data_IF_538330309735
#
_entry.id   IF_538330309735
#
_cell.length_a   1.000
_cell.length_b   1.000
_cell.length_c   1.000
_cell.angle_alpha   90.00
_cell.angle_beta   90.00
_cell.angle_gamma   90.00
#
_symmetry.space_group_name_H-M   'P 1'
#
loop_
_entity.id
_entity.type
_entity.pdbx_description
1 polymer ?
#
# COMPACT_ATOMS: atom_id res chain seq x y z
N UNK A 1 -22.13 19.41 -24.77
CA UNK A 1 -21.77 19.14 -24.35
C UNK A 1 -20.38 18.47 -24.48
N UNK A 2 -19.32 18.45 -25.15
CA UNK A 2 -18.68 16.94 -25.22
C UNK A 2 -17.82 16.73 -23.83
N UNK A 3 -17.99 15.91 -22.77
CA UNK A 3 -17.22 15.44 -22.15
C UNK A 3 -15.91 15.52 -22.53
N UNK A 4 -14.54 15.56 -22.16
CA UNK A 4 -13.41 15.91 -22.72
C UNK A 4 -13.17 14.50 -22.13
N UNK A 5 -13.13 13.14 -22.31
CA UNK A 5 -12.33 12.12 -21.55
C UNK A 5 -10.76 12.32 -21.88
N UNK A 6 -10.32 12.71 -20.58
CA UNK A 6 -8.82 12.45 -20.85
C UNK A 6 -8.54 10.92 -20.82
N UNK A 7 -8.54 10.31 -22.05
CA UNK A 7 -7.79 9.17 -22.07
C UNK A 7 -6.16 9.02 -21.02
N UNK A 8 -6.47 8.74 -19.92
CA UNK A 8 -5.47 8.31 -19.09
C UNK A 8 -4.53 7.41 -19.80
N UNK A 9 -3.53 7.08 -19.54
CA UNK A 9 -2.56 5.71 -20.23
C UNK A 9 -2.83 4.80 -19.01
N UNK A 10 -3.15 3.24 -19.26
CA UNK A 10 -3.00 2.59 -19.20
C UNK A 10 -2.82 2.60 -17.75
N UNK A 11 -1.26 2.50 -17.75
CA UNK A 11 0.13 2.43 -16.90
C UNK A 11 -0.94 3.61 -15.57
N UNK A 12 -1.48 4.78 -16.01
CA UNK A 12 -1.75 5.80 -14.53
C UNK A 12 -2.91 5.29 -13.99
N UNK A 13 -4.40 4.70 -15.03
CA UNK A 13 -5.42 4.36 -14.98
C UNK A 13 -4.96 2.71 -13.66
N UNK A 14 -4.50 1.89 -14.00
CA UNK A 14 -4.30 0.78 -13.59
C UNK A 14 -4.06 1.17 -11.82
N UNK A 15 -2.79 1.52 -11.32
CA UNK A 15 -3.15 2.41 -9.75
C UNK A 15 -4.34 2.45 -9.06
N UNK A 16 -4.78 3.41 -9.46
CA UNK A 16 -6.11 4.44 -9.51
C UNK A 16 -7.10 3.26 -9.05
N UNK A 17 -6.91 2.32 -10.01
CA UNK A 17 -8.43 1.12 -10.05
C UNK A 17 -8.17 0.25 -8.85
N UNK A 18 -6.34 0.10 -8.19
CA UNK A 18 -6.64 -0.95 -7.62
C UNK A 18 -6.99 -0.53 -6.09
N UNK A 19 -7.01 0.77 -6.18
CA UNK A 19 -7.52 0.94 -4.33
C UNK A 19 -8.72 1.63 -4.14
N UNK A 20 -9.48 1.79 -5.56
CA UNK A 20 -10.88 2.58 -5.57
C UNK A 20 -11.62 0.72 -5.63
N UNK A 21 -11.25 -0.08 -6.62
CA UNK A 21 -12.12 -1.42 -6.41
C UNK A 21 -11.95 -2.16 -4.84
N UNK A 22 -10.81 -1.93 -4.17
CA UNK A 22 -10.49 -2.71 -2.58
C UNK A 22 -11.58 -1.70 -1.91
N UNK A 23 -11.32 -0.49 -2.28
CA UNK A 23 -12.32 0.49 -1.10
C UNK A 23 -14.21 0.27 -1.17
N UNK A 24 -14.40 -0.01 -2.75
CA UNK A 24 -15.48 -0.24 -3.58
C UNK A 24 -15.42 -1.54 -3.37
N UNK A 25 -15.31 -2.83 -2.88
CA UNK A 25 -15.66 -3.94 -2.35
C UNK A 25 -15.64 -4.75 -3.89
N UNK A 26 -14.99 -4.14 -4.74
CA UNK A 26 -15.00 -4.36 -6.36
C UNK A 26 -14.21 -5.30 -6.65
N UNK A 27 -14.29 -7.00 -5.98
CA UNK A 27 -13.39 -8.01 -5.73
C UNK A 27 -12.89 -8.79 -7.34
N UNK A 28 -14.16 -8.57 -7.93
CA UNK A 28 -13.22 -9.28 -9.11
C UNK A 28 -12.54 -8.23 -10.15
N UNK A 29 -13.01 -6.93 -10.35
CA UNK A 29 -12.38 -5.87 -10.72
C UNK A 29 -10.81 -5.85 -10.41
N UNK A 30 -10.53 -6.11 -9.12
CA UNK A 30 -9.68 -6.00 -8.48
C UNK A 30 -8.61 -7.56 -8.57
N UNK A 31 -9.44 -8.17 -8.93
CA UNK A 31 -8.78 -9.62 -9.51
C UNK A 31 -7.73 -9.47 -10.71
N UNK A 32 -8.63 -8.66 -11.75
CA UNK A 32 -8.16 -8.36 -13.10
C UNK A 32 -7.55 -7.76 -13.10
N UNK A 33 -6.87 -6.86 -12.54
CA UNK A 33 -5.74 -6.03 -12.14
C UNK A 33 -3.91 -6.88 -12.29
N UNK A 34 -4.39 -7.97 -11.48
CA UNK A 34 -2.94 -8.62 -11.30
C UNK A 34 -2.19 -10.06 -12.11
N UNK A 35 -1.73 -10.11 -12.12
CA UNK A 35 -0.99 -10.86 -12.80
C UNK A 35 -1.00 -12.40 -11.98
N UNK A 36 -1.00 -13.80 -12.42
CA UNK A 36 -1.75 -14.72 -12.48
C UNK A 36 -0.42 -15.19 -10.90
N UNK A 37 0.87 -14.43 -10.56
CA UNK A 37 1.95 -14.93 -10.09
C UNK A 37 2.19 -13.21 -8.89
N UNK A 38 1.17 -12.87 -8.93
CA UNK A 38 1.56 -11.52 -8.08
C UNK A 38 1.40 -11.87 -6.74
N UNK A 39 2.37 -11.23 -5.92
CA UNK A 39 2.41 -10.77 -4.99
C UNK A 39 2.32 -9.40 -4.51
N UNK A 40 1.22 -9.55 -3.12
CA UNK A 40 1.58 -7.99 -2.67
C UNK A 40 2.25 -7.90 -1.26
N UNK A 41 2.72 -7.16 -0.71
CA UNK A 41 3.81 -6.77 0.86
C UNK A 41 2.96 -5.41 1.36
N UNK A 42 2.60 -6.02 2.74
CA UNK A 42 1.64 -5.00 3.50
C UNK A 42 2.07 -5.39 5.12
N UNK A 43 1.82 -4.13 6.08
CA UNK A 43 2.17 -4.64 7.17
C UNK A 43 2.02 -5.59 7.82
N UNK A 44 0.27 -5.84 7.46
CA UNK A 44 0.05 -6.45 8.25
C UNK A 44 -0.21 -8.54 7.54
N UNK A 45 0.39 -8.65 6.19
CA UNK A 45 0.43 -9.82 5.89
C UNK A 45 1.84 -10.64 5.38
N UNK A 46 3.05 -9.08 5.21
CA UNK A 46 4.09 -9.47 4.77
C UNK A 46 3.87 -9.74 3.28
N UNK A 47 4.66 -10.77 2.83
CA UNK A 47 4.48 -11.23 1.28
C UNK A 47 3.58 -12.35 1.35
N UNK A 48 2.76 -11.68 0.55
CA UNK A 48 1.71 -12.49 0.37
C UNK A 48 0.85 -12.82 -1.15
N UNK A 49 0.49 -14.03 -1.72
CA UNK A 49 0.12 -14.11 -2.69
C UNK A 49 -1.29 -13.28 -2.95
N UNK A 50 -1.36 -12.42 -4.31
CA UNK A 50 -2.92 -11.29 -4.66
C UNK A 50 -4.18 -12.12 -4.60
N UNK A 51 -4.13 -13.32 -4.64
CA UNK A 51 -5.58 -13.99 -4.09
C UNK A 51 -5.71 -14.49 -2.53
N UNK A 52 -4.57 -14.71 -1.50
CA UNK A 52 -4.51 -14.46 -0.52
C UNK A 52 -5.45 -12.98 -0.19
N UNK A 53 -4.63 -12.27 -0.26
CA UNK A 53 -4.42 -10.64 0.05
C UNK A 53 -6.10 -10.39 -0.56
N UNK A 54 -6.39 -10.65 -1.34
CA UNK A 54 -7.90 -10.23 -1.96
C UNK A 54 -8.71 -11.01 -0.53
N UNK A 55 -8.75 -11.96 -0.27
CA UNK A 55 -9.50 -12.92 0.51
C UNK A 55 -9.35 -12.73 1.73
N UNK A 56 -8.31 -11.96 1.94
CA UNK A 56 -7.80 -11.50 3.79
C UNK A 56 -8.80 -9.78 3.65
N UNK A 57 -8.53 -9.47 2.72
CA UNK A 57 -9.26 -7.92 2.42
C UNK A 57 -10.88 -8.10 2.70
N UNK A 58 -11.58 -8.89 1.94
CA UNK A 58 -12.79 -9.11 2.09
C UNK A 58 -13.45 -9.34 3.21
N UNK A 59 -12.65 -10.58 3.75
CA UNK A 59 -13.66 -11.05 5.11
C UNK A 59 -13.02 -9.64 5.74
N UNK A 60 -11.91 -8.63 6.05
CA UNK A 60 -11.47 -7.91 7.01
C UNK A 60 -13.17 -6.78 6.90
N UNK A 61 -13.47 -6.33 5.35
CA UNK A 61 -14.54 -5.64 5.06
C UNK A 61 -15.72 -5.99 5.18
N UNK A 62 -16.12 -7.63 5.66
CA UNK A 62 -17.39 -8.28 6.06
C UNK A 62 -17.09 -8.04 7.13
N UNK A 63 -16.34 -8.15 8.16
CA UNK A 63 -16.19 -8.02 9.92
C UNK A 63 -16.37 -6.48 10.08
N UNK A 64 -16.38 -5.31 9.13
CA UNK A 64 -16.41 -4.44 9.43
C UNK A 64 -15.23 -3.12 9.29
N UNK A 65 -14.38 -4.00 9.06
CA UNK A 65 -12.76 -2.94 8.62
C UNK A 65 -13.57 -1.52 7.90
N UNK A 66 -13.04 -0.55 8.52
CA UNK A 66 -13.29 0.87 7.13
C UNK A 66 -11.77 1.67 7.10
N UNK A 67 -11.65 1.22 5.62
CA UNK A 67 -10.51 1.52 4.67
C UNK A 67 -11.07 2.43 4.24
N UNK A 68 -10.00 3.57 3.62
CA UNK A 68 -9.95 4.45 2.83
C UNK A 68 -8.83 4.58 1.72
N UNK A 69 -8.77 4.90 0.61
CA UNK A 69 -7.50 5.64 0.05
C UNK A 69 -7.93 6.59 -0.83
N UNK A 70 -7.05 7.48 -0.38
CA UNK A 70 -7.38 8.78 -1.12
C UNK A 70 -5.63 8.98 -1.82
N UNK A 71 -5.66 8.75 -3.28
CA UNK A 71 -4.60 8.95 -4.24
C UNK A 71 -4.66 10.47 -4.47
N UNK A 72 -3.04 10.69 -4.29
CA UNK A 72 -2.98 11.79 -4.83
C UNK A 72 -1.89 12.67 -6.23
N UNK A 73 -1.56 11.38 -7.05
CA UNK A 73 -0.57 11.39 -8.17
C UNK A 73 0.40 10.57 -8.19
N UNK A 74 0.32 9.79 -9.69
CA UNK A 74 1.29 8.81 -9.93
C UNK A 74 2.44 9.54 -10.86
N UNK A 75 3.29 8.72 -10.97
CA UNK A 75 4.48 8.64 -11.97
C UNK A 75 4.95 7.00 -12.41
N UNK A 76 4.96 7.06 -13.80
CA UNK A 76 5.25 5.60 -14.52
C UNK A 76 6.68 5.70 -15.19
N UNK A 77 7.41 5.41 -14.94
CA UNK A 77 8.81 4.58 -15.39
C UNK A 77 8.46 3.41 -16.59
N UNK A 78 8.86 3.61 -17.88
CA UNK A 78 8.49 2.49 -19.02
C UNK A 78 10.03 1.92 -19.47
N UNK A 79 10.10 0.42 -19.48
CA UNK A 79 11.19 0.34 -20.02
C UNK A 79 11.16 0.60 -21.69
N UNK A 80 12.03 0.70 -22.05
CA UNK A 80 12.09 1.02 -23.55
C UNK A 80 11.40 0.25 -24.64
N UNK A 81 11.45 -1.18 -24.23
CA UNK A 81 10.60 -2.63 -24.95
C UNK A 81 9.63 -2.79 -24.83
N UNK A 82 9.19 -1.51 -23.87
CA UNK A 82 7.42 -1.30 -23.54
C UNK A 82 6.92 -2.74 -22.57
N UNK A 83 6.98 -3.62 -22.32
CA UNK A 83 6.88 -5.05 -21.60
C UNK A 83 6.92 -4.81 -20.12
N UNK A 84 7.82 -3.85 -19.84
CA UNK A 84 7.83 -3.58 -18.04
C UNK A 84 7.42 -2.08 -17.97
N UNK A 85 6.79 -1.99 -16.69
CA UNK A 85 6.59 -0.34 -16.38
C UNK A 85 6.81 -0.76 -14.45
N UNK A 86 7.16 0.21 -13.67
CA UNK A 86 6.93 0.78 -12.55
C UNK A 86 6.15 2.17 -12.24
N UNK A 87 5.46 2.39 -11.74
CA UNK A 87 4.45 3.25 -11.32
C UNK A 87 4.29 3.27 -10.08
N UNK A 88 5.14 4.58 -9.43
CA UNK A 88 4.90 5.09 -8.24
C UNK A 88 3.60 6.13 -7.78
N UNK A 89 2.68 5.60 -7.06
CA UNK A 89 1.77 6.32 -6.53
C UNK A 89 1.54 7.15 -5.19
N UNK A 90 1.26 7.97 -4.80
CA UNK A 90 1.57 8.81 -3.18
C UNK A 90 0.16 8.48 -2.74
N UNK A 91 -0.36 8.46 -1.93
CA UNK A 91 -1.75 8.19 -1.41
C UNK A 91 -1.68 7.88 -0.21
N UNK A 92 -2.29 8.39 0.68
CA UNK A 92 -3.02 8.40 1.93
C UNK A 92 -3.59 7.40 2.31
N UNK A 93 -3.26 6.19 3.12
CA UNK A 93 -4.51 5.04 4.04
C UNK A 93 -4.78 6.07 5.15
N UNK A 94 -6.35 5.79 4.98
CA UNK A 94 -6.93 5.98 6.29
C UNK A 94 -7.68 4.80 6.58
N UNK A 95 -7.28 4.62 8.05
CA UNK A 95 -7.79 3.15 8.69
C UNK A 95 -8.75 3.38 10.15
N UNK A 96 -9.89 3.01 10.07
CA UNK A 96 -10.79 3.13 11.72
C UNK A 96 -10.15 2.50 12.27
N UNK A 97 -10.22 2.54 13.40
CA UNK A 97 -9.86 1.58 14.76
C UNK A 97 -10.85 2.19 15.85
N UNK A 98 -11.08 1.13 16.54
CA UNK A 98 -11.49 1.65 18.08
C UNK A 98 -10.41 0.73 19.03
N UNK A 99 -9.96 2.02 19.43
CA UNK A 99 -8.74 1.83 21.16
C UNK A 99 -9.66 2.02 22.22
N UNK A 100 -9.71 1.15 23.16
CA UNK A 100 -10.25 1.07 23.86
C UNK A 100 -11.54 1.93 24.25
N UNK A 101 -12.42 1.57 23.58
CA UNK A 101 -13.75 2.83 23.19
C UNK A 101 -13.61 3.95 22.85
N UNK A 102 -12.41 4.57 22.10
CA UNK A 102 -11.74 5.93 21.53
C UNK A 102 -11.71 5.22 20.12
N UNK A 103 -12.67 5.72 19.29
CA UNK A 103 -12.76 5.87 17.57
C UNK A 103 -11.21 6.65 17.19
N UNK A 104 -10.59 6.27 16.53
CA UNK A 104 -9.22 6.73 15.82
C UNK A 104 -8.99 6.28 14.45
N UNK A 105 -8.79 7.33 13.77
CA UNK A 105 -8.51 7.28 12.24
C UNK A 105 -6.77 7.57 12.39
N UNK A 106 -5.86 5.75 11.82
CA UNK A 106 -4.81 5.78 11.65
C UNK A 106 -4.46 6.54 10.16
N UNK A 107 -4.18 7.30 10.08
CA UNK A 107 -3.75 7.91 8.36
C UNK A 107 -1.97 7.44 8.35
N UNK A 108 -1.81 6.76 7.38
CA UNK A 108 -0.55 6.68 6.83
C UNK A 108 -0.80 7.14 5.06
N UNK A 109 0.48 8.48 5.43
CA UNK A 109 0.73 8.91 4.14
C UNK A 109 2.14 7.87 3.39
N UNK A 110 1.51 7.20 2.47
CA UNK A 110 2.76 6.23 1.50
C UNK A 110 3.00 6.56 -0.09
N UNK A 111 4.02 5.47 -0.43
CA UNK A 111 3.74 5.73 -1.60
C UNK A 111 3.53 4.14 -1.81
N UNK A 112 2.69 3.85 -2.91
CA UNK A 112 2.22 2.62 -3.66
C UNK A 112 3.26 2.49 -5.02
N UNK A 113 4.20 1.08 -4.70
CA UNK A 113 4.82 1.10 -6.16
C UNK A 113 4.05 -0.35 -6.68
N UNK A 114 3.75 0.03 -8.41
CA UNK A 114 3.18 -1.20 -9.06
C UNK A 114 4.63 -1.87 -9.97
N UNK A 115 4.75 -2.89 -10.62
CA UNK A 115 5.84 -3.67 -10.93
C UNK A 115 4.98 -4.22 -12.03
N UNK A 116 4.73 -3.64 -13.14
CA UNK A 116 3.83 -4.26 -14.12
C UNK A 116 4.78 -4.61 -15.08
N UNK A 117 3.80 -6.14 -15.82
CA UNK A 117 4.39 -7.03 -16.79
C UNK A 117 3.09 -6.64 -18.10
N UNK A 118 3.56 -6.58 -18.98
CA UNK A 118 2.84 -6.24 -20.30
C UNK A 118 3.02 -8.41 -21.01
N UNK A 119 1.73 -9.12 -20.79
CA UNK A 119 1.91 -9.99 -21.80
C UNK A 119 0.81 -10.23 -22.30
N UNK A 120 0.53 -10.40 -23.46
CA UNK A 120 -0.82 -10.59 -24.72
C UNK A 120 -1.08 -9.30 -24.71
N UNK A 121 -0.69 -8.47 -24.90
CA UNK A 121 -0.91 -6.82 -25.04
C UNK A 121 -1.53 -6.56 -23.75
N UNK A 122 -1.95 -6.96 -22.64
CA UNK A 122 -2.27 -6.35 -21.39
C UNK A 122 -1.43 -6.31 -20.35
N UNK A 123 -1.65 -5.34 -19.53
CA UNK A 123 -0.79 -4.87 -18.36
C UNK A 123 -1.20 -5.92 -17.11
N UNK A 124 -0.71 -6.36 -16.43
CA UNK A 124 -1.00 -7.28 -14.99
C UNK A 124 0.33 -6.44 -14.30
N UNK A 125 -0.72 -6.63 -12.59
CA UNK A 125 1.06 -6.51 -11.79
C UNK A 125 1.32 -7.53 -11.32
N UNK A 126 2.83 -7.40 -11.01
CA UNK A 126 3.61 -8.25 -10.63
C UNK A 126 3.53 -8.45 -9.32
N UNK A 127 3.90 -6.77 -8.89
CA UNK A 127 4.05 -6.90 -7.55
C UNK A 127 3.53 -5.72 -6.89
N UNK A 128 3.33 -5.59 -5.69
CA UNK A 128 2.82 -4.08 -5.13
C UNK A 128 3.69 -4.87 -3.77
N UNK A 129 4.31 -2.59 -3.37
CA UNK A 129 5.33 -2.65 -2.55
C UNK A 129 4.71 -1.15 -1.83
N UNK A 130 5.16 -0.61 -0.87
CA UNK A 130 4.46 0.35 -0.46
C UNK A 130 6.00 0.95 0.63
N UNK A 131 6.21 2.38 0.19
CA UNK A 131 7.21 2.95 1.23
C UNK A 131 6.11 3.89 2.06
N UNK A 132 6.23 3.50 3.27
CA UNK A 132 5.57 4.17 4.13
C UNK A 132 6.43 5.47 4.61
N UNK A 133 5.92 6.63 4.90
CA UNK A 133 6.99 7.82 5.23
C UNK A 133 6.41 8.39 6.10
N UNK A 134 4.82 8.85 6.31
CA UNK A 134 4.81 9.10 8.02
C UNK A 134 3.22 8.52 7.77
N UNK A 135 3.23 8.58 9.51
CA UNK A 135 1.47 8.38 9.46
C UNK A 135 1.57 9.24 10.76
N UNK A 136 0.18 9.46 11.37
CA UNK A 136 -0.42 10.29 12.08
C UNK A 136 -2.07 9.47 12.59
N UNK A 137 -2.13 9.58 14.22
CA UNK A 137 -3.21 8.98 14.66
C UNK A 137 -4.53 10.64 15.53
N UNK A 138 -5.94 10.12 14.62
CA UNK A 138 -6.46 11.37 14.49
C UNK A 138 -7.64 10.54 15.45
N UNK A 139 -8.08 11.46 16.59
CA UNK A 139 -9.15 11.17 16.86
C UNK A 139 -10.47 11.76 16.62
N UNK A 140 -11.70 10.67 16.22
CA UNK A 140 -12.70 10.87 15.66
C UNK A 140 -13.62 11.68 16.86
N UNK A 141 -14.36 11.92 17.79
CA UNK A 141 -14.34 12.44 18.45
C UNK A 141 -13.17 13.47 19.87
N UNK A 142 -12.78 14.43 19.24
CA UNK A 142 -11.40 15.13 19.65
C UNK A 142 -11.51 15.19 21.43
N UNK A 143 -12.69 14.97 22.25
CA UNK A 143 -12.89 15.08 23.52
C UNK A 143 -12.02 14.26 24.06
N UNK A 144 -12.56 12.57 23.15
CA UNK A 144 -11.64 11.49 23.77
C UNK A 144 -10.28 11.02 23.32
N UNK A 145 -9.09 11.09 23.90
CA UNK A 145 -7.77 10.52 23.39
C UNK A 145 -7.80 9.22 23.88
N UNK A 146 -7.47 8.50 23.21
CA UNK A 146 -6.67 6.80 23.75
C UNK A 146 -5.49 6.58 24.40
N UNK A 147 -5.38 5.89 25.57
CA UNK A 147 -3.69 5.77 26.17
C UNK A 147 -3.38 5.22 25.38
N UNK A 148 -1.81 5.25 25.18
CA UNK A 148 -1.31 4.59 24.27
C UNK A 148 -0.10 4.23 24.71
N UNK A 149 0.35 2.73 25.00
CA UNK A 149 1.43 1.89 25.33
C UNK A 149 2.62 2.93 24.38
N UNK A 150 3.65 3.79 25.09
CA UNK A 150 4.47 4.56 24.39
C UNK A 150 5.81 3.66 24.49
N UNK A 151 6.17 2.71 25.24
CA UNK A 151 7.36 1.75 24.77
C UNK A 151 6.72 0.76 23.72
N UNK A 152 5.92 0.35 23.97
CA UNK A 152 5.35 -0.68 23.03
C UNK A 152 5.28 0.37 21.28
N UNK A 153 4.96 1.66 21.23
CA UNK A 153 4.54 2.27 20.42
C UNK A 153 6.35 3.01 19.39
N UNK A 154 7.15 3.04 20.55
CA UNK A 154 8.39 3.23 20.09
C UNK A 154 9.23 2.01 19.30
N UNK A 155 8.42 0.84 19.53
CA UNK A 155 9.21 -0.62 18.70
C UNK A 155 8.77 -0.40 17.46
N UNK A 156 7.52 0.15 16.68
CA UNK A 156 7.27 0.99 15.45
C UNK A 156 7.98 1.54 14.71
N UNK A 157 8.12 1.38 13.52
CA UNK A 157 8.95 2.06 12.45
C UNK A 157 8.44 3.81 12.39
N UNK A 158 9.13 4.79 12.55
CA UNK A 158 8.43 6.01 12.56
C UNK A 158 8.00 6.42 11.35
N UNK A 159 7.79 5.76 10.17
CA UNK A 159 6.92 6.11 9.15
C UNK A 159 5.75 5.49 9.03
N UNK A 160 5.49 4.10 10.13
CA UNK A 160 3.71 3.39 9.76
C UNK A 160 3.72 2.97 11.42
N UNK A 161 3.86 3.87 12.65
CA UNK A 161 4.29 3.96 13.72
C UNK A 161 2.61 3.50 14.87
N UNK A 162 1.96 4.62 14.13
CA UNK A 162 0.42 4.76 14.69
C UNK A 162 -0.44 3.57 13.79
N UNK A 163 -0.22 3.49 12.33
CA UNK A 163 -0.92 1.94 11.64
C UNK A 163 -0.84 0.96 12.55
N UNK A 164 0.86 0.78 12.56
CA UNK A 164 1.53 -0.53 13.46
C UNK A 164 0.60 -1.10 14.41
N UNK A 165 1.01 0.36 15.39
CA UNK A 165 0.24 -0.33 16.76
C UNK A 165 -1.23 -0.46 16.41
N UNK A 166 -2.22 0.31 16.16
CA UNK A 166 -3.67 -0.02 15.86
C UNK A 166 -3.68 -1.42 15.13
N UNK A 167 -3.18 -1.83 14.21
CA UNK A 167 -3.34 -3.16 13.89
C UNK A 167 -3.41 -4.35 14.81
N UNK A 168 -1.93 -4.28 15.47
CA UNK A 168 -1.31 -5.12 16.82
C UNK A 168 -2.34 -5.12 17.68
N UNK A 169 -3.03 -4.07 18.11
CA UNK A 169 -4.18 -4.19 19.33
C UNK A 169 -5.41 -4.82 19.18
N UNK A 170 -5.90 -4.28 17.60
CA UNK A 170 -7.35 -4.50 17.53
C UNK A 170 -7.58 -5.90 16.72
N UNK A 171 -6.18 -5.97 15.48
CA UNK A 171 -7.00 -7.06 14.85
C UNK A 171 -5.71 -8.25 15.15
N UNK A 172 -5.26 -8.19 16.26
CA UNK A 172 -4.19 -8.83 16.85
C UNK A 172 -3.22 -9.96 15.76
N UNK A 173 -3.04 -8.90 14.69
CA UNK A 173 -1.51 -9.54 13.68
C UNK A 173 -0.52 -8.95 14.34
N UNK A 174 0.45 -9.87 14.02
CA UNK A 174 1.71 -9.16 13.92
C UNK A 174 2.69 -8.28 13.03
N UNK A 175 2.84 -7.20 13.31
CA UNK A 175 2.94 -6.62 11.92
C UNK A 175 4.17 -6.44 11.37
N UNK A 176 4.82 -6.23 10.23
CA UNK A 176 6.36 -6.45 10.04
C UNK A 176 6.63 -5.11 10.12
N UNK A 177 7.88 -4.85 10.32
CA UNK A 177 8.78 -4.61 11.38
C UNK A 177 9.76 -3.52 10.34
N UNK A 178 10.02 -4.16 9.37
CA UNK A 178 10.81 -4.10 7.77
C UNK A 178 10.34 -3.25 6.75
N UNK A 179 9.12 -2.70 6.78
CA UNK A 179 8.94 -2.34 5.55
C UNK A 179 9.49 -1.27 4.98
N UNK A 180 9.75 -0.90 3.53
CA UNK A 180 10.28 0.70 2.94
C UNK A 180 9.86 1.40 3.63
N UNK A 181 10.66 2.45 4.46
CA UNK A 181 10.47 3.84 4.95
C UNK A 181 10.70 5.33 4.22
N UNK A 182 10.95 6.08 4.77
CA UNK A 182 11.14 7.04 4.48
C UNK A 182 12.52 7.13 4.40
N UNK A 183 13.35 8.15 3.34
CA UNK A 183 15.30 8.11 2.96
C UNK A 183 15.45 8.71 4.29
N UNK A 184 14.65 9.52 4.81
CA UNK A 184 15.29 10.27 6.34
C UNK A 184 15.86 9.43 7.61
N UNK A 185 15.64 8.11 7.30
CA UNK A 185 16.37 6.85 8.61
C UNK A 185 17.26 5.86 8.31
N UNK A 186 18.07 6.41 7.18
CA UNK A 186 19.30 5.23 6.44
C UNK A 186 19.41 4.14 7.39
N UNK A 187 19.68 4.31 8.86
CA UNK A 187 20.32 3.64 9.61
C UNK A 187 18.89 2.74 10.35
N UNK A 188 17.54 3.18 10.49
CA UNK A 188 17.24 2.02 10.46
C UNK A 188 16.53 0.97 9.14
N UNK A 189 16.26 -0.48 10.18
CA UNK A 189 15.77 -1.56 8.69
C UNK A 189 14.69 -0.68 8.00
N UNK A 190 13.81 -0.51 8.15
CA UNK A 190 13.08 0.51 7.15
C UNK A 190 13.49 1.36 6.67
N UNK A 191 14.73 2.34 6.59
CA UNK A 191 15.16 3.52 5.75
C UNK A 191 16.11 2.42 4.88
N UNK A 192 16.42 1.43 5.10
CA UNK A 192 17.56 0.85 4.22
C UNK A 192 16.76 -0.28 3.16
N UNK A 193 15.40 -0.34 3.61
CA UNK A 193 14.58 -1.23 2.49
C UNK A 193 14.25 0.21 1.95
N UNK A 194 14.68 1.36 1.94
CA UNK A 194 14.05 2.72 1.16
C UNK A 194 14.75 2.52 0.00
N UNK A 195 16.33 2.27 -0.33
CA UNK A 195 16.89 2.30 -1.27
C UNK A 195 17.05 0.96 -1.87
N UNK A 196 16.80 0.12 -1.23
CA UNK A 196 16.76 -1.34 -2.09
C UNK A 196 15.07 -1.54 -2.74
N UNK A 197 14.05 -1.08 -2.59
CA UNK A 197 13.03 -1.38 -3.77
C UNK A 197 12.93 -0.32 -4.46
N UNK A 198 14.25 1.09 -4.37
CA UNK A 198 14.25 1.80 -5.36
C UNK A 198 15.09 1.14 -6.66
N UNK A 199 16.29 0.98 -6.38
CA UNK A 199 16.69 0.02 -6.65
C UNK A 199 16.29 -1.40 -7.38
N UNK A 200 15.47 -2.20 -7.13
CA UNK A 200 14.49 -2.47 -7.36
C UNK A 200 13.92 -2.36 -8.90
N UNK A 201 13.03 -1.28 -8.51
CA UNK A 201 12.62 -0.64 -9.74
C UNK A 201 13.03 -0.38 -10.75
N UNK A 202 14.38 0.11 -10.71
CA UNK A 202 15.09 0.29 -11.65
C UNK A 202 15.90 -0.47 -12.33
N UNK A 203 15.98 -2.05 -11.57
CA UNK A 203 16.77 -3.29 -12.44
C UNK A 203 15.01 -3.56 -12.91
N UNK A 204 14.13 -4.13 -12.34
CA UNK A 204 12.88 -4.12 -13.15
C UNK A 204 12.21 -3.18 -14.24
N UNK A 205 12.67 -2.22 -14.50
CA UNK A 205 12.42 -1.28 -16.01
C UNK A 205 13.37 -1.66 -16.69
N UNK A 206 15.06 -1.87 -16.54
CA UNK A 206 16.04 -2.55 -17.10
C UNK A 206 15.89 -4.11 -17.56
N UNK A 207 14.55 -4.45 -16.96
CA UNK A 207 14.69 -5.65 -17.84
C UNK A 207 15.12 -7.29 -17.19
N UNK A 208 15.27 -6.90 -15.96
CA UNK A 208 16.19 -7.55 -14.93
C UNK A 208 14.82 -8.50 -14.29
N UNK A 209 15.24 -9.95 -13.71
CA UNK A 209 14.58 -10.66 -12.43
C UNK A 209 15.12 -9.89 -11.35
N UNK A 210 13.86 -9.13 -10.23
CA UNK A 210 14.30 -8.79 -8.86
C UNK A 210 13.14 -9.48 -7.91
N UNK A 211 13.70 -10.39 -6.83
CA UNK A 211 13.37 -10.77 -5.54
C UNK A 211 12.84 -9.46 -5.52
N UNK A 212 11.07 -9.56 -5.11
CA UNK A 212 10.66 -8.21 -4.72
C UNK A 212 9.58 -9.11 -3.45
#
# INVERSE_FOLDING_TARGET
>A
MALLQVKLSPQTTFPLNTNSNRDACEWENLKSIFHPTAHIYTTWTGRTHYLDFIKGSQAGMDAGAFIMHRCHGTTTDIAPNGLRAVTKMKATITQRFNLNGCEVDAESDCRFCFFWQKENGEWKARFVRHWYEKDKLICVDPRKVPELDDEKLKTFPTGYRYLAYCQEETMGVKVMLDMPGHKREPDTPSGKKHDLLYWQCKKWVEGEEVDI
#
